data_IF_363416191209
#
_entry.id   IF_363416191209
#
_cell.length_a   1.000
_cell.length_b   1.000
_cell.length_c   1.000
_cell.angle_alpha   90.00
_cell.angle_beta   90.00
_cell.angle_gamma   90.00
#
_symmetry.space_group_name_H-M   'P 1'
#
loop_
_entity.id
_entity.type
_entity.pdbx_description
1 polymer ?
#
# COMPACT_ATOMS: atom_id res chain seq x y z
N UNK A 1 -76.12 -38.61 4.44
CA UNK A 1 -75.33 -38.12 5.34
C UNK A 1 -74.06 -37.61 4.71
N UNK A 2 -73.48 -36.21 4.33
CA UNK A 2 -72.35 -35.75 4.03
C UNK A 2 -71.74 -35.27 5.25
N UNK A 3 -70.46 -35.76 5.41
CA UNK A 3 -69.56 -35.41 5.92
C UNK A 3 -68.76 -33.80 6.05
N UNK A 4 -68.72 -32.99 6.56
CA UNK A 4 -68.22 -31.90 6.33
C UNK A 4 -66.30 -31.79 6.33
N UNK A 5 -65.55 -31.08 5.25
CA UNK A 5 -64.64 -31.29 4.98
C UNK A 5 -63.73 -30.14 6.01
N UNK A 6 -62.24 -30.54 6.22
CA UNK A 6 -61.62 -29.51 7.14
C UNK A 6 -61.30 -28.61 6.90
N UNK A 7 -61.10 -27.29 7.48
CA UNK A 7 -60.38 -26.04 7.21
C UNK A 7 -58.58 -26.24 6.43
N UNK A 8 -58.64 -25.51 5.51
CA UNK A 8 -57.43 -25.49 4.98
C UNK A 8 -56.35 -24.41 6.02
N UNK A 9 -55.70 -24.53 6.71
CA UNK A 9 -54.85 -22.98 7.63
C UNK A 9 -53.97 -23.10 6.03
N UNK A 10 -53.83 -21.53 5.64
CA UNK A 10 -53.24 -21.02 5.09
C UNK A 10 -51.69 -20.46 6.30
N UNK A 11 -50.59 -21.02 6.11
CA UNK A 11 -49.12 -20.69 6.77
C UNK A 11 -49.45 -19.30 6.03
N UNK A 12 -48.79 -18.31 6.67
CA UNK A 12 -48.77 -16.50 6.08
C UNK A 12 -47.21 -17.00 5.71
N UNK A 13 -46.67 -17.56 4.93
CA UNK A 13 -45.11 -17.16 4.72
C UNK A 13 -44.57 -15.69 5.08
N UNK A 14 -44.20 -15.57 6.52
CA UNK A 14 -43.48 -14.40 6.47
C UNK A 14 -42.46 -14.26 5.94
N UNK A 15 -42.44 -12.86 5.29
CA UNK A 15 -41.25 -12.15 4.61
C UNK A 15 -39.79 -12.39 5.33
N UNK A 16 -38.68 -13.19 5.45
CA UNK A 16 -37.07 -13.22 5.79
C UNK A 16 -37.05 -12.24 5.25
N UNK A 17 -37.00 -11.08 5.85
CA UNK A 17 -36.32 -9.99 6.12
C UNK A 17 -34.59 -10.43 5.81
N UNK A 18 -34.28 -10.37 4.60
CA UNK A 18 -32.84 -10.35 4.52
C UNK A 18 -32.12 -9.40 5.37
N UNK A 19 -31.84 -9.89 6.72
CA UNK A 19 -30.25 -9.19 7.21
C UNK A 19 -29.75 -8.71 6.44
N UNK A 20 -29.18 -7.44 5.67
CA UNK A 20 -28.06 -6.68 5.46
C UNK A 20 -26.63 -7.50 5.97
N UNK A 21 -25.86 -7.75 5.25
CA UNK A 21 -24.40 -7.87 5.95
C UNK A 21 -24.08 -6.72 6.48
N UNK A 22 -23.43 -7.26 7.75
CA UNK A 22 -22.93 -6.35 8.77
C UNK A 22 -21.62 -6.31 8.73
N UNK A 23 -21.77 -4.95 7.86
CA UNK A 23 -19.57 -4.33 7.22
C UNK A 23 -19.55 -3.63 8.80
N UNK A 24 -18.71 -4.08 9.73
CA UNK A 24 -17.52 -3.46 10.56
C UNK A 24 -17.44 -2.43 10.19
N UNK A 25 -18.24 -1.07 10.81
CA UNK A 25 -17.68 -0.12 11.27
C UNK A 25 -16.09 0.17 11.25
N UNK A 26 -15.73 1.07 10.24
CA UNK A 26 -14.14 1.11 9.86
C UNK A 26 -13.28 0.99 11.77
N UNK A 27 -12.15 0.72 11.47
CA UNK A 27 -11.63 0.90 13.12
C UNK A 27 -11.48 2.44 13.27
N UNK A 28 -11.74 2.92 14.43
CA UNK A 28 -11.57 4.21 14.56
C UNK A 28 -9.47 4.81 14.69
N UNK A 29 -8.62 3.65 14.65
CA UNK A 29 -7.49 3.97 14.91
C UNK A 29 -6.92 2.71 13.73
N UNK A 30 -5.85 2.69 13.20
CA UNK A 30 -4.87 1.13 12.57
C UNK A 30 -4.09 2.26 11.59
N UNK A 31 -3.98 0.55 10.68
CA UNK A 31 -2.68 1.01 9.57
C UNK A 31 -3.41 0.05 8.38
N UNK A 32 -3.80 0.70 7.55
CA UNK A 32 -3.95 0.06 6.20
C UNK A 32 -3.21 0.36 5.01
N UNK A 33 -3.09 -0.44 4.37
CA UNK A 33 -2.53 -0.92 3.09
C UNK A 33 -3.47 -0.84 2.12
N UNK A 34 -2.79 -0.06 0.93
CA UNK A 34 -3.64 0.35 0.02
C UNK A 34 -2.17 -0.32 -1.11
N UNK A 35 -2.91 -1.35 -2.20
CA UNK A 35 -2.49 -1.83 -3.11
C UNK A 35 -3.06 -1.35 -4.59
N UNK A 36 -2.28 -0.49 -5.02
CA UNK A 36 -2.54 0.17 -6.35
C UNK A 36 -2.01 -0.24 -7.36
N UNK A 37 -2.88 -0.37 -8.08
CA UNK A 37 -1.93 -1.04 -9.89
C UNK A 37 -1.51 -0.09 -10.66
N UNK A 38 0.24 -0.59 -10.57
CA UNK A 38 1.04 0.43 -11.33
C UNK A 38 0.79 1.01 -12.99
N UNK A 39 0.28 2.12 -12.97
CA UNK A 39 0.15 2.97 -14.10
C UNK A 39 -1.37 2.78 -14.26
N UNK A 40 -2.07 3.29 -13.19
CA UNK A 40 -3.23 4.45 -13.19
C UNK A 40 -2.98 5.18 -12.74
N UNK A 41 -3.99 6.35 -12.96
CA UNK A 41 -3.54 7.71 -12.75
C UNK A 41 -2.47 8.79 -12.90
N UNK A 42 -1.61 7.81 -12.94
CA UNK A 42 0.14 8.25 -13.26
C UNK A 42 0.19 8.83 -14.44
N UNK A 43 1.47 9.35 -14.40
CA UNK A 43 2.40 10.09 -15.71
C UNK A 43 2.54 8.50 -16.85
N UNK A 44 2.02 8.45 -17.61
CA UNK A 44 2.57 7.30 -18.70
C UNK A 44 3.57 7.08 -18.99
N UNK A 45 5.19 7.63 -18.42
CA UNK A 45 6.25 7.42 -18.18
C UNK A 45 6.57 5.85 -17.27
N UNK A 46 5.76 6.20 -15.80
CA UNK A 46 5.95 5.10 -15.01
C UNK A 46 4.94 3.94 -15.27
N UNK A 47 4.23 4.17 -15.75
CA UNK A 47 3.11 2.76 -16.13
C UNK A 47 4.09 2.19 -17.48
N UNK A 48 4.59 3.02 -17.96
CA UNK A 48 5.91 2.61 -19.50
C UNK A 48 6.61 1.80 -19.01
N UNK A 49 7.58 2.39 -18.08
CA UNK A 49 8.46 1.83 -16.99
C UNK A 49 8.48 0.38 -16.23
N UNK A 50 7.25 0.47 -15.51
CA UNK A 50 6.72 -0.99 -15.27
C UNK A 50 6.55 -1.91 -15.91
N UNK A 51 5.68 -1.60 -17.03
CA UNK A 51 5.89 -2.50 -17.93
C UNK A 51 6.73 -3.00 -18.16
N UNK A 52 7.47 -2.23 -19.24
CA UNK A 52 8.99 -2.78 -19.49
C UNK A 52 9.77 -3.71 -18.50
N UNK A 53 9.72 -3.16 -17.09
CA UNK A 53 10.61 -4.08 -16.02
C UNK A 53 9.60 -5.75 -15.73
N UNK A 54 8.40 -5.47 -15.74
CA UNK A 54 7.49 -7.22 -15.78
C UNK A 54 7.97 -7.82 -17.12
N UNK A 55 7.68 -7.65 -18.33
CA UNK A 55 7.74 -8.06 -19.28
C UNK A 55 9.29 -8.70 -19.49
N UNK A 56 9.95 -7.98 -19.09
CA UNK A 56 11.81 -8.17 -18.92
C UNK A 56 11.96 -9.43 -17.76
N UNK A 57 10.96 -9.17 -16.78
CA UNK A 57 11.58 -10.13 -15.43
C UNK A 57 10.66 -11.05 -16.35
N UNK A 58 9.68 -11.04 -16.33
CA UNK A 58 8.91 -12.21 -16.85
C UNK A 58 9.70 -12.75 -17.86
N UNK A 59 9.83 -12.12 -19.01
CA UNK A 59 11.33 -13.06 -19.62
C UNK A 59 12.39 -13.76 -19.58
N UNK A 60 13.13 -13.26 -18.03
CA UNK A 60 13.58 -13.52 -17.82
C UNK A 60 13.57 -15.08 -16.64
N UNK A 61 12.48 -14.88 -15.95
CA UNK A 61 11.74 -16.03 -15.42
C UNK A 61 11.02 -17.36 -16.02
N UNK A 62 10.68 -17.14 -17.54
CA UNK A 62 9.84 -17.62 -18.42
C UNK A 62 8.83 -18.28 -17.69
N UNK A 63 8.19 -16.99 -17.09
CA UNK A 63 6.32 -16.90 -16.71
C UNK A 63 5.97 -16.08 -17.54
N UNK A 64 4.41 -15.89 -17.54
CA UNK A 64 3.30 -14.81 -17.66
C UNK A 64 4.19 -13.46 -16.84
N UNK A 65 3.25 -12.57 -17.90
CA UNK A 65 3.13 -11.26 -16.86
C UNK A 65 2.36 -11.03 -16.06
N UNK A 66 2.70 -9.86 -14.86
CA UNK A 66 1.86 -10.34 -13.99
C UNK A 66 1.63 -9.03 -13.53
N UNK A 67 0.01 -8.78 -13.46
CA UNK A 67 -0.08 -7.19 -12.63
C UNK A 67 0.80 -6.34 -11.85
N UNK A 68 1.61 -5.37 -11.95
CA UNK A 68 2.24 -4.91 -10.39
C UNK A 68 1.78 -4.06 -10.15
N UNK A 69 2.07 -3.66 -8.46
CA UNK A 69 1.36 -3.01 -7.95
C UNK A 69 2.00 -2.20 -6.95
N UNK A 70 1.94 -0.83 -6.65
CA UNK A 70 2.95 0.23 -5.29
C UNK A 70 1.77 0.19 -4.23
N UNK A 71 2.47 0.30 -3.62
CA UNK A 71 1.56 0.76 -2.09
C UNK A 71 1.87 1.95 -1.63
N UNK A 72 0.87 2.10 -0.52
CA UNK A 72 0.72 3.37 0.62
C UNK A 72 0.02 2.70 2.01
N UNK A 73 0.18 3.68 2.80
CA UNK A 73 -0.39 3.64 4.13
C UNK A 73 -1.66 4.36 4.33
N UNK A 74 -2.78 4.11 4.52
CA UNK A 74 -3.24 4.98 5.84
C UNK A 74 -2.87 4.87 6.97
N UNK A 75 -2.57 5.78 8.07
CA UNK A 75 -2.35 5.17 9.58
C UNK A 75 -3.56 6.38 10.38
N UNK A 76 -3.97 5.86 10.93
CA UNK A 76 -5.18 6.61 12.23
C UNK A 76 -4.87 6.27 13.22
N UNK A 77 -4.66 7.74 14.03
CA UNK A 77 -4.03 7.72 15.51
C UNK A 77 -5.40 8.40 15.83
N UNK A 78 -4.83 9.16 17.66
CA UNK A 78 -5.83 10.22 18.38
C UNK A 78 -5.53 11.37 17.80
N UNK A 79 -4.84 11.51 17.06
CA UNK A 79 -4.39 12.87 16.39
C UNK A 79 -4.87 13.29 15.18
N UNK A 80 -5.22 11.89 14.45
CA UNK A 80 -5.92 12.13 12.93
C UNK A 80 -5.62 10.83 12.37
N UNK A 81 -6.19 11.39 10.94
CA UNK A 81 -5.76 10.71 9.61
C UNK A 81 -4.46 11.21 8.85
N UNK A 82 -3.21 10.10 8.90
CA UNK A 82 -2.31 10.33 7.93
C UNK A 82 -2.02 9.15 7.03
N UNK A 83 -1.63 10.21 5.50
CA UNK A 83 -1.35 9.42 4.63
C UNK A 83 0.75 9.04 4.71
N UNK A 84 0.95 8.06 4.35
CA UNK A 84 2.49 7.65 4.07
C UNK A 84 2.55 7.40 3.20
N UNK A 85 3.07 7.83 2.07
CA UNK A 85 3.43 7.13 0.25
C UNK A 85 5.09 7.84 0.29
N UNK A 86 5.76 7.30 -1.18
CA UNK A 86 6.29 7.68 -1.39
C UNK A 86 6.60 7.94 -2.99
N UNK A 87 6.60 9.28 -3.25
CA UNK A 87 5.98 9.75 -4.52
C UNK A 87 7.12 10.65 -5.43
N UNK A 88 6.76 11.20 -6.56
CA UNK A 88 7.56 12.37 -7.04
C UNK A 88 7.64 13.19 -6.92
N UNK A 89 9.21 14.47 -6.67
CA UNK A 89 8.60 15.74 -6.42
C UNK A 89 8.05 16.44 -7.19
N UNK A 90 6.92 17.82 -6.45
CA UNK A 90 6.16 17.81 -7.54
C UNK A 90 6.68 19.33 -7.80
N UNK A 91 6.30 19.69 -8.97
CA UNK A 91 7.45 21.61 -9.10
C UNK A 91 6.57 22.60 -8.93
N UNK A 92 5.49 22.64 -8.09
CA UNK A 92 5.17 23.44 -7.98
C UNK A 92 4.87 23.83 -6.49
N UNK A 93 5.06 22.72 -5.35
CA UNK A 93 4.52 22.63 -4.04
C UNK A 93 6.07 23.04 -3.13
N UNK A 94 5.28 23.78 -2.63
CA UNK A 94 6.20 23.56 -1.06
C UNK A 94 6.49 22.37 -0.66
N UNK A 95 7.34 21.74 0.01
CA UNK A 95 8.02 20.56 1.12
C UNK A 95 7.43 20.60 1.84
N UNK A 96 7.05 21.69 3.12
CA UNK A 96 6.43 21.49 4.15
C UNK A 96 5.09 21.45 3.98
N UNK A 97 4.61 21.87 2.77
CA UNK A 97 2.80 21.44 2.77
C UNK A 97 2.60 19.92 1.88
N UNK A 98 3.46 19.44 1.84
CA UNK A 98 3.73 18.18 1.04
C UNK A 98 3.70 16.78 2.38
N UNK A 99 4.23 17.33 3.57
CA UNK A 99 4.32 16.64 4.50
C UNK A 99 5.67 15.56 4.17
N UNK A 100 6.35 16.32 3.41
CA UNK A 100 7.95 15.35 2.82
C UNK A 100 8.89 15.28 4.27
N UNK A 101 9.05 14.39 4.40
CA UNK A 101 10.02 13.69 5.73
C UNK A 101 11.61 13.07 5.12
N UNK A 102 11.29 12.90 4.38
CA UNK A 102 12.73 12.23 3.85
C UNK A 102 12.67 12.49 2.38
N UNK A 103 14.01 12.86 1.26
CA UNK A 103 14.36 12.41 -0.25
C UNK A 103 15.42 11.55 -0.16
N UNK A 104 14.86 11.02 -1.11
CA UNK A 104 16.41 9.60 -1.52
C UNK A 104 16.56 10.38 -3.22
N UNK A 105 17.63 9.49 -3.57
CA UNK A 105 18.28 9.64 -4.97
C UNK A 105 17.47 8.59 -5.52
N UNK A 106 17.28 9.27 -7.11
CA UNK A 106 16.28 7.96 -7.94
C UNK A 106 18.38 7.61 -9.14
N UNK A 107 17.95 6.75 -9.18
CA UNK A 107 18.86 5.61 -10.28
C UNK A 107 20.39 6.10 -9.77
N UNK A 108 20.80 7.51 -9.29
CA UNK A 108 22.48 7.21 -8.96
C UNK A 108 22.59 8.42 -7.94
N UNK A 109 23.57 8.24 -6.72
CA UNK A 109 23.59 8.80 -5.71
C UNK A 109 24.10 10.40 -6.29
N UNK A 110 24.67 10.02 -7.50
CA UNK A 110 25.77 11.59 -8.19
C UNK A 110 24.24 12.28 -8.70
N UNK A 111 23.24 11.70 -9.42
CA UNK A 111 22.01 12.94 -9.79
C UNK A 111 21.33 13.63 -8.98
N UNK A 112 21.40 12.64 -7.58
CA UNK A 112 20.59 13.79 -6.61
C UNK A 112 20.96 15.02 -5.92
N UNK A 113 21.69 15.66 -6.33
CA UNK A 113 22.48 16.90 -6.81
C UNK A 113 20.61 17.72 -7.46
N UNK A 114 20.37 17.25 -8.23
CA UNK A 114 19.31 17.65 -9.10
C UNK A 114 17.77 16.82 -8.48
N UNK A 115 17.28 18.31 -8.57
CA UNK A 115 15.43 17.82 -8.03
C UNK A 115 15.09 16.61 -8.32
N UNK A 116 15.11 16.48 -10.55
CA UNK A 116 13.98 15.53 -10.69
C UNK A 116 14.86 14.03 -10.60
N UNK A 117 15.87 14.02 -9.97
CA UNK A 117 16.32 13.08 -9.46
C UNK A 117 16.71 12.37 -7.95
N UNK A 118 15.28 13.10 -7.59
CA UNK A 118 15.19 12.41 -6.14
C UNK A 118 13.62 12.47 -6.44
N UNK A 119 13.69 11.28 -5.03
CA UNK A 119 11.61 10.95 -4.23
C UNK A 119 11.56 11.48 -3.19
N UNK A 120 10.41 11.32 -2.65
CA UNK A 120 9.88 12.28 -1.94
C UNK A 120 9.32 11.04 -0.81
N UNK A 121 9.63 11.01 0.74
CA UNK A 121 8.73 10.16 1.30
C UNK A 121 8.07 10.81 2.24
N UNK A 122 7.00 10.65 2.20
CA UNK A 122 5.76 11.93 2.35
C UNK A 122 4.90 10.86 3.68
N UNK A 123 4.58 11.69 4.36
CA UNK A 123 3.76 11.68 5.66
C UNK A 123 3.15 12.83 6.43
N UNK A 124 2.08 13.28 5.86
CA UNK A 124 1.26 14.58 6.28
C UNK A 124 -0.14 13.69 6.56
N UNK A 125 -1.03 15.20 7.53
CA UNK A 125 -2.47 14.65 8.17
C UNK A 125 -3.71 14.67 7.39
N UNK A 126 -4.54 14.26 6.72
CA UNK A 126 -5.40 14.06 6.13
C UNK A 126 -5.17 14.28 4.32
N UNK A 127 -4.25 13.47 4.30
CA UNK A 127 -3.06 13.53 3.08
C UNK A 127 -4.55 12.74 1.99
N UNK A 128 -4.18 12.85 1.03
CA UNK A 128 -5.23 11.92 -0.01
C UNK A 128 -4.42 11.09 -0.48
N UNK A 129 -4.55 9.67 -1.00
CA UNK A 129 -3.66 9.02 -1.30
C UNK A 129 -4.10 9.41 -3.11
N UNK A 130 -3.02 9.39 -4.05
CA UNK A 130 -3.60 9.38 -5.00
C UNK A 130 -4.27 7.82 -5.95
N UNK A 131 -5.08 8.29 -6.66
CA UNK A 131 -5.55 6.95 -7.45
C UNK A 131 -6.34 6.01 -6.11
N UNK A 132 -6.53 6.01 -4.97
CA UNK A 132 -6.84 5.52 -4.20
C UNK A 132 -8.21 4.71 -4.61
N UNK A 133 -8.86 5.13 -5.23
CA UNK A 133 -10.48 4.64 -5.93
C UNK A 133 -10.07 3.55 -6.80
N UNK A 134 -8.41 3.40 -7.73
CA UNK A 134 -8.50 2.37 -7.98
C UNK A 134 -7.56 0.89 -7.52
N UNK A 135 -7.82 0.89 -6.16
CA UNK A 135 -6.71 0.36 -5.51
C UNK A 135 -7.86 -0.56 -5.38
N UNK A 136 -6.66 -2.27 -5.09
CA UNK A 136 -7.30 -3.37 -5.80
C UNK A 136 -7.23 -4.43 -3.91
N UNK A 137 -8.55 -4.53 -3.74
CA UNK A 137 -8.50 -5.51 -2.11
C UNK A 137 -8.07 -4.37 -0.66
N UNK A 138 -8.43 -3.28 -1.12
CA UNK A 138 -7.98 -2.05 -0.61
C UNK A 138 -9.48 -1.35 -0.03
N UNK A 139 -9.23 -0.59 1.02
CA UNK A 139 -8.35 -0.54 2.57
C UNK A 139 -8.00 -1.95 2.61
N UNK A 140 -6.50 -2.40 2.69
CA UNK A 140 -6.41 -3.81 4.07
C UNK A 140 -6.22 -3.44 4.83
N UNK A 141 -6.83 -3.49 6.03
CA UNK A 141 -6.40 -3.74 7.72
C UNK A 141 -5.47 -4.43 8.10
N UNK A 142 -4.00 -3.79 8.23
CA UNK A 142 -3.18 -4.71 9.41
C UNK A 142 -3.35 -4.63 10.39
N UNK A 143 -3.70 -3.45 10.99
CA UNK A 143 -3.59 -3.32 12.29
C UNK A 143 -4.55 -2.44 13.25
N UNK A 144 -5.48 -2.44 14.03
CA UNK A 144 -6.20 -1.68 14.60
C UNK A 144 -5.99 -1.40 16.43
N UNK A 145 -4.48 -1.21 16.36
CA UNK A 145 -3.52 -1.02 17.70
C UNK A 145 -2.87 0.27 17.15
N UNK A 146 -3.54 1.30 18.50
CA UNK A 146 -3.10 3.20 17.76
C UNK A 146 -2.21 3.15 18.47
N UNK A 147 -1.17 1.83 19.35
CA UNK A 147 -0.01 2.04 19.85
C UNK A 147 0.75 1.73 18.29
N UNK A 148 0.72 0.71 17.97
CA UNK A 148 1.36 0.32 16.89
C UNK A 148 1.18 1.15 15.56
N UNK A 149 0.14 1.88 15.42
CA UNK A 149 -0.45 2.86 13.96
C UNK A 149 0.51 4.08 14.93
N UNK A 150 0.73 4.82 16.11
CA UNK A 150 1.83 5.47 16.66
C UNK A 150 3.51 5.57 16.24
N UNK A 151 3.59 3.83 16.40
CA UNK A 151 4.89 3.76 16.23
C UNK A 151 5.11 3.38 14.72
N UNK A 152 4.60 3.48 14.33
CA UNK A 152 4.43 3.55 12.43
C UNK A 152 4.72 4.87 11.86
N UNK A 153 4.38 5.70 13.02
CA UNK A 153 4.26 6.91 12.29
C UNK A 153 5.81 7.90 12.84
N UNK A 154 6.17 7.45 13.86
CA UNK A 154 7.44 8.01 14.48
C UNK A 154 8.67 7.10 13.47
N UNK A 155 8.26 5.95 13.15
CA UNK A 155 9.57 5.41 12.37
C UNK A 155 9.53 6.00 10.98
N UNK A 156 8.70 6.53 10.51
CA UNK A 156 8.89 7.17 9.13
C UNK A 156 9.87 7.88 8.45
N UNK A 157 10.67 9.03 9.86
CA UNK A 157 11.80 9.62 9.56
C UNK A 157 12.89 8.73 9.48
N UNK A 158 12.87 7.39 9.95
CA UNK A 158 14.13 6.48 9.83
C UNK A 158 14.35 5.37 8.61
N UNK A 159 13.49 5.74 7.40
CA UNK A 159 13.43 5.22 6.54
C UNK A 159 14.38 5.52 5.83
N UNK A 160 15.46 4.50 5.52
CA UNK A 160 16.84 4.20 4.80
C UNK A 160 16.73 5.33 3.47
N UNK A 161 17.43 6.62 3.38
CA UNK A 161 17.60 7.20 1.56
C UNK A 161 18.76 6.08 0.74
N UNK A 162 18.04 5.15 0.45
CA UNK A 162 18.16 3.85 -0.73
C UNK A 162 18.26 4.63 -2.12
N UNK A 163 18.96 4.33 -3.24
CA UNK A 163 18.97 4.40 -4.67
C UNK A 163 17.35 4.16 -5.28
N UNK A 164 16.02 4.64 -5.54
CA UNK A 164 15.65 4.27 -6.24
C UNK A 164 15.62 3.64 -7.51
N UNK A 165 15.62 2.38 -8.04
CA UNK A 165 15.76 1.70 -8.84
C UNK A 165 16.38 0.82 -9.35
N UNK A 166 17.51 0.75 -7.91
CA UNK A 166 18.58 0.08 -7.69
C UNK A 166 18.54 -1.22 -6.73
N UNK A 167 19.23 -2.34 -6.66
CA UNK A 167 19.57 -2.99 -5.72
C UNK A 167 20.74 -3.02 -4.72
N UNK A 168 20.74 -1.84 -4.49
CA UNK A 168 22.13 -1.56 -3.17
C UNK A 168 22.50 -2.74 -2.43
N UNK A 169 21.29 -3.84 -1.93
CA UNK A 169 21.76 -4.82 -0.74
C UNK A 169 21.83 -5.76 -1.76
N UNK A 170 21.93 -6.22 -2.74
CA UNK A 170 21.80 -7.41 -3.33
C UNK A 170 21.06 -8.58 -2.87
N UNK A 171 19.72 -8.14 -3.02
CA UNK A 171 18.39 -8.90 -2.75
C UNK A 171 17.96 -9.53 -3.79
N UNK A 172 18.54 -8.90 -5.77
CA UNK A 172 17.62 -9.24 -6.29
C UNK A 172 16.19 -8.31 -6.76
N UNK A 173 15.81 -7.36 -5.76
CA UNK A 173 15.26 -6.81 -5.69
C UNK A 173 15.65 -5.31 -5.45
N UNK A 174 15.04 -4.08 -6.26
CA UNK A 174 15.34 -2.97 -6.36
C UNK A 174 14.16 -2.48 -4.94
N UNK A 175 14.90 -1.33 -4.81
CA UNK A 175 14.54 0.08 -3.66
C UNK A 175 13.40 0.99 -4.35
N UNK A 176 11.72 0.69 -4.14
CA UNK A 176 11.38 1.66 -4.35
C UNK A 176 9.76 1.75 -3.44
N UNK A 177 8.87 2.62 -3.58
CA UNK A 177 7.74 2.40 -2.56
C UNK A 177 7.38 1.67 -1.79
N UNK A 178 7.14 0.03 -2.63
CA UNK A 178 6.92 -0.71 -1.81
C UNK A 178 8.00 -1.45 -0.59
N UNK A 179 9.34 -0.97 -1.18
CA UNK A 179 10.72 -1.33 -0.09
C UNK A 179 9.81 -0.38 1.30
N UNK A 180 9.81 0.84 1.24
CA UNK A 180 9.63 1.73 2.02
C UNK A 180 8.43 1.60 2.88
N UNK A 181 7.23 1.01 2.40
CA UNK A 181 5.82 0.67 2.90
C UNK A 181 6.32 -0.89 3.73
N UNK A 182 7.20 -1.75 2.99
CA UNK A 182 7.30 -2.76 3.72
C UNK A 182 8.57 -3.12 4.80
N UNK A 183 9.58 -2.29 4.62
CA UNK A 183 10.30 -1.49 5.89
C UNK A 183 9.23 -1.07 7.16
N UNK A 184 8.46 -0.20 7.02
CA UNK A 184 7.94 0.34 7.80
C UNK A 184 7.22 -0.89 8.73
N UNK A 185 6.33 -1.75 7.70
CA UNK A 185 6.09 -3.01 8.35
C UNK A 185 6.97 -3.65 9.09
N UNK A 186 7.49 -4.09 8.38
CA UNK A 186 8.60 -5.24 9.12
C UNK A 186 9.04 -4.42 10.66
N UNK A 187 9.40 -3.10 10.25
CA UNK A 187 10.40 -2.57 11.35
C UNK A 187 9.15 -2.37 12.72
N UNK A 188 7.76 -2.13 12.38
CA UNK A 188 6.58 -1.98 13.19
C UNK A 188 6.53 -3.34 13.92
N UNK A 189 7.22 -4.33 13.23
CA UNK A 189 6.97 -5.81 13.57
C UNK A 189 5.32 -6.52 13.34
N UNK A 190 5.15 -5.83 11.98
CA UNK A 190 3.91 -6.80 11.21
C UNK A 190 4.24 -8.20 10.69
N UNK A 191 3.19 -8.92 10.77
CA UNK A 191 3.99 -9.72 9.76
C UNK A 191 4.25 -9.79 8.10
N UNK A 192 5.10 -9.10 7.90
CA UNK A 192 5.30 -8.68 6.61
C UNK A 192 4.97 -10.77 5.49
N UNK A 193 5.39 -11.31 5.80
CA UNK A 193 5.49 -12.62 5.08
C UNK A 193 4.59 -12.92 4.99
N UNK A 194 3.24 -12.67 5.52
CA UNK A 194 1.79 -12.81 5.42
C UNK A 194 1.10 -12.18 4.49
N UNK A 195 1.76 -10.77 4.57
CA UNK A 195 1.30 -9.70 3.91
C UNK A 195 1.80 -9.88 2.19
N UNK A 196 0.58 -10.15 1.05
CA UNK A 196 0.58 -10.55 -0.40
C UNK A 196 -0.37 -9.04 -0.81
N UNK A 197 0.70 -9.05 -2.33
CA UNK A 197 -0.29 -8.26 -3.69
C UNK A 197 -1.60 -9.08 -4.04
N UNK A 198 -2.34 -8.51 -4.13
CA UNK A 198 -3.93 -9.46 -4.73
C UNK A 198 -3.44 -10.16 -5.12
N UNK A 199 -4.11 -11.07 -6.09
CA UNK A 199 -4.27 -12.65 -6.64
C UNK A 199 -3.47 -12.38 -8.35
N UNK A 200 -1.96 -13.12 -8.55
CA UNK A 200 -1.98 -12.75 -9.54
C UNK A 200 -0.77 -11.70 -9.75
N UNK A 201 -0.69 -10.74 -8.59
CA UNK A 201 -0.01 -9.80 -8.63
C UNK A 201 1.43 -9.45 -8.07
N UNK A 202 2.30 -8.82 -8.16
CA UNK A 202 3.71 -8.32 -7.76
C UNK A 202 3.67 -7.10 -7.33
N UNK A 203 4.78 -7.49 -6.13
CA UNK A 203 4.65 -5.87 -5.51
C UNK A 203 6.37 -5.94 -5.33
N UNK A 204 7.14 -5.51 -6.66
CA UNK A 204 8.54 -5.30 -6.44
C UNK A 204 9.05 -4.28 -5.66
N UNK A 205 10.30 -4.36 -4.91
CA UNK A 205 10.57 -3.91 -3.82
C UNK A 205 10.03 -4.05 -2.54
N UNK A 206 9.29 -5.36 -2.42
CA UNK A 206 9.10 -5.66 -1.05
C UNK A 206 10.00 -6.01 -0.28
N UNK A 207 10.63 -7.21 -0.91
CA UNK A 207 11.54 -7.90 -0.25
C UNK A 207 12.95 -7.09 -0.20
N UNK A 208 13.16 -5.74 -0.83
CA UNK A 208 14.29 -5.19 -0.37
C UNK A 208 14.10 -4.43 0.85
N UNK A 209 12.50 -4.00 1.06
CA UNK A 209 12.64 -2.81 2.02
C UNK A 209 12.42 -4.18 3.58
N UNK A 210 12.06 -5.45 3.67
CA UNK A 210 12.00 -6.08 4.75
C UNK A 210 13.54 -6.48 4.95
N UNK A 211 14.16 -6.96 3.93
CA UNK A 211 15.50 -7.36 3.96
C UNK A 211 16.77 -5.90 5.06
N UNK A 212 15.96 -5.06 4.29
CA UNK A 212 16.62 -3.64 4.73
C UNK A 212 16.20 -3.16 6.37
N UNK A 213 15.32 -3.94 6.58
CA UNK A 213 14.48 -3.36 7.93
C UNK A 213 14.82 -4.20 8.72
N UNK A 214 15.74 -5.65 8.51
CA UNK A 214 16.91 -6.69 9.33
C UNK A 214 17.64 -6.01 9.91
N UNK A 215 18.69 -5.60 8.55
CA UNK A 215 19.84 -5.62 8.53
C UNK A 215 20.95 -3.97 8.49
N UNK A 216 19.66 -3.15 8.35
CA UNK A 216 19.82 -1.54 8.92
C UNK A 216 19.23 -1.14 10.02
N UNK A 217 19.94 -1.24 11.19
CA UNK A 217 19.62 -0.59 12.43
C UNK A 217 20.31 0.61 12.59
N UNK A 218 19.63 1.97 12.45
CA UNK A 218 19.97 2.84 12.34
C UNK A 218 20.52 3.34 13.83
#
# INVERSE_FOLDING_TARGET
>A
MRRPSPPSFRISESSMDAVAPFEPEPSKYGIDLYWIPLGVGGAGFVRLNGRIYEAFRACLERRETLDLYHTALEVRVPEGRFTVENAWPSPDADTASRGVVLEGPVGSRRCARFRPFRYEVRCWQDGVIPDAGEAVASPQLLSDDPLRAQRLLDLVVSVPALVWGRDELGTGDMWNSNSVVSWLLARNGLPTDAIRPPAGGRAPGWEAGIFAADRLVS
#
